data_IF_180103908010
#
_entry.id   IF_180103908010
#
_cell.length_a   1.000
_cell.length_b   1.000
_cell.length_c   1.000
_cell.angle_alpha   90.00
_cell.angle_beta   90.00
_cell.angle_gamma   90.00
#
_symmetry.space_group_name_H-M   'P 1'
#
loop_
_entity.id
_entity.type
_entity.pdbx_description
1 polymer ?
#
# COMPACT_ATOMS: atom_id res chain seq x y z
N UNK A 1 8.03 -58.91 -51.46
CA UNK A 1 8.52 -57.98 -50.45
C UNK A 1 8.42 -56.71 -51.22
N UNK A 2 7.43 -55.94 -50.33
CA UNK A 2 6.63 -54.36 -50.62
C UNK A 2 7.98 -53.40 -51.25
N UNK A 3 7.75 -52.62 -52.59
CA UNK A 3 8.50 -51.81 -52.98
C UNK A 3 8.95 -50.91 -52.30
N UNK A 4 10.15 -50.69 -51.68
CA UNK A 4 10.64 -49.34 -50.43
C UNK A 4 10.32 -48.29 -51.47
N UNK A 5 9.20 -47.20 -51.36
CA UNK A 5 8.59 -45.80 -51.74
C UNK A 5 10.08 -45.82 -51.02
N UNK A 6 10.70 -44.81 -52.03
CA UNK A 6 11.73 -44.00 -52.16
C UNK A 6 10.72 -42.62 -52.19
N UNK A 7 11.26 -41.87 -50.65
CA UNK A 7 10.44 -40.40 -50.64
C UNK A 7 10.96 -39.82 -52.06
N UNK A 8 11.41 -39.10 -52.93
CA UNK A 8 11.63 -38.63 -54.00
C UNK A 8 12.40 -36.72 -53.06
N UNK A 9 13.70 -36.90 -52.74
CA UNK A 9 14.66 -35.54 -52.50
C UNK A 9 13.57 -34.76 -52.72
N UNK A 10 12.61 -34.24 -54.12
CA UNK A 10 12.17 -32.71 -53.93
C UNK A 10 10.94 -32.95 -53.23
N UNK A 11 9.82 -34.36 -52.85
CA UNK A 11 9.02 -34.13 -51.97
C UNK A 11 9.63 -34.27 -50.29
N UNK A 12 10.61 -34.44 -50.12
CA UNK A 12 11.29 -34.34 -48.75
C UNK A 12 11.58 -32.74 -48.22
N UNK A 13 11.96 -31.80 -49.92
CA UNK A 13 12.30 -30.99 -49.60
C UNK A 13 10.75 -29.92 -49.32
N UNK A 14 9.73 -30.36 -50.41
CA UNK A 14 8.56 -29.49 -50.07
C UNK A 14 7.84 -30.05 -48.98
N UNK A 15 7.98 -30.90 -48.23
CA UNK A 15 7.43 -30.87 -46.93
C UNK A 15 8.22 -30.29 -46.12
N UNK A 16 9.54 -30.53 -46.05
CA UNK A 16 10.24 -29.41 -44.82
C UNK A 16 9.81 -28.17 -45.15
N UNK A 17 10.02 -27.24 -46.31
CA UNK A 17 9.42 -25.96 -46.94
C UNK A 17 8.03 -25.89 -45.94
N UNK A 18 7.27 -26.65 -46.33
CA UNK A 18 5.80 -26.78 -45.54
C UNK A 18 5.88 -26.53 -43.71
N UNK A 19 6.40 -27.50 -43.56
CA UNK A 19 6.87 -27.40 -42.08
C UNK A 19 7.33 -26.30 -41.30
N UNK A 20 8.78 -25.65 -41.96
CA UNK A 20 9.44 -24.18 -41.63
C UNK A 20 8.04 -23.18 -41.81
N UNK A 21 7.43 -23.10 -43.23
CA UNK A 21 6.23 -22.21 -43.09
C UNK A 21 5.15 -22.27 -42.18
N UNK A 22 5.10 -23.29 -41.61
CA UNK A 22 3.94 -23.37 -40.65
C UNK A 22 4.33 -22.91 -39.50
N UNK A 23 5.98 -23.66 -38.97
CA UNK A 23 6.66 -23.00 -37.87
C UNK A 23 7.03 -21.20 -37.75
N UNK A 24 7.25 -20.89 -39.01
CA UNK A 24 7.23 -19.64 -38.91
C UNK A 24 5.72 -18.59 -38.85
N UNK A 25 4.75 -19.05 -39.57
CA UNK A 25 3.62 -18.38 -38.81
C UNK A 25 3.11 -18.48 -37.71
N UNK A 26 3.39 -19.97 -36.86
CA UNK A 26 2.78 -20.46 -36.20
C UNK A 26 3.75 -19.70 -34.62
N UNK A 27 5.32 -19.28 -35.13
CA UNK A 27 6.40 -18.76 -33.95
C UNK A 27 5.15 -16.97 -34.20
N UNK A 28 5.09 -16.34 -35.53
CA UNK A 28 4.86 -14.62 -35.46
C UNK A 28 3.53 -14.83 -34.42
N UNK A 29 2.75 -15.65 -34.80
CA UNK A 29 1.17 -15.65 -34.27
C UNK A 29 1.62 -15.81 -32.64
N UNK A 30 2.37 -16.50 -31.85
CA UNK A 30 3.34 -16.37 -30.37
C UNK A 30 3.32 -15.44 -29.94
N UNK A 31 4.48 -14.68 -31.51
CA UNK A 31 5.28 -13.57 -30.55
C UNK A 31 3.82 -12.24 -30.35
N UNK A 32 2.93 -12.64 -31.58
CA UNK A 32 2.09 -11.42 -31.40
C UNK A 32 0.89 -11.76 -29.95
N UNK A 33 0.22 -12.95 -30.26
CA UNK A 33 -0.44 -13.34 -28.56
C UNK A 33 0.25 -13.06 -27.61
N UNK A 34 1.61 -12.95 -26.82
CA UNK A 34 2.13 -12.69 -26.33
C UNK A 34 2.03 -10.73 -25.82
N UNK A 35 2.36 -10.24 -26.24
CA UNK A 35 2.47 -8.71 -26.57
C UNK A 35 0.68 -8.16 -27.05
N UNK A 36 -0.22 -9.38 -27.58
CA UNK A 36 -1.99 -8.77 -27.31
C UNK A 36 -1.57 -8.61 -25.71
N UNK A 37 -1.26 -9.81 -25.12
CA UNK A 37 -1.76 -10.21 -23.88
C UNK A 37 -1.27 -9.45 -22.78
N UNK A 38 0.02 -9.15 -22.92
CA UNK A 38 0.90 -8.26 -22.10
C UNK A 38 -0.41 -6.19 -22.57
N UNK A 39 -0.34 -6.11 -23.67
CA UNK A 39 -1.01 -4.99 -23.71
C UNK A 39 -2.46 -4.60 -23.26
N UNK A 40 -3.14 -5.82 -23.66
CA UNK A 40 -4.86 -5.91 -22.32
C UNK A 40 -4.40 -6.21 -21.13
N UNK A 41 -3.77 -7.00 -20.47
CA UNK A 41 -3.00 -7.10 -19.46
C UNK A 41 -2.88 -5.73 -18.29
N UNK A 42 -2.36 -4.95 -19.03
CA UNK A 42 -1.49 -3.69 -19.07
C UNK A 42 -2.57 -2.46 -19.02
N UNK A 43 -3.64 -2.63 -20.22
CA UNK A 43 -4.78 -2.18 -20.46
C UNK A 43 -5.81 -1.90 -19.02
N UNK A 44 -5.67 -2.76 -18.30
CA UNK A 44 -6.97 -3.70 -17.35
C UNK A 44 -6.95 -3.39 -16.29
N UNK A 45 -5.37 -3.84 -16.26
CA UNK A 45 -4.48 -3.44 -14.61
C UNK A 45 -4.35 -2.17 -13.77
N UNK A 46 -3.24 -1.38 -14.86
CA UNK A 46 -3.51 0.25 -14.30
C UNK A 46 -4.55 0.66 -13.86
N UNK A 47 -6.20 0.98 -15.07
CA UNK A 47 -7.12 1.57 -14.30
C UNK A 47 -7.69 1.04 -13.19
N UNK A 48 -7.72 -0.16 -13.06
CA UNK A 48 -8.57 -0.72 -11.94
C UNK A 48 -7.19 -0.46 -10.81
N UNK A 49 -6.02 -1.13 -10.50
CA UNK A 49 -5.21 -0.02 -9.67
C UNK A 49 -5.40 1.05 -9.06
N UNK A 50 -5.34 1.54 -9.94
CA UNK A 50 -5.13 3.66 -9.75
C UNK A 50 -6.45 4.30 -9.30
N UNK A 51 -7.82 2.97 -9.52
CA UNK A 51 -9.40 3.63 -9.07
C UNK A 51 -9.52 3.22 -8.06
N UNK A 52 -8.50 2.03 -7.00
CA UNK A 52 -8.29 1.32 -5.60
C UNK A 52 -7.53 2.54 -5.03
N UNK A 53 -6.67 2.97 -5.49
CA UNK A 53 -5.38 4.29 -4.75
C UNK A 53 -6.23 5.28 -4.84
N UNK A 54 -7.12 5.81 -6.00
CA UNK A 54 -7.97 7.03 -5.56
C UNK A 54 -8.78 7.46 -4.33
N UNK A 55 -9.51 6.17 -4.41
CA UNK A 55 -10.32 5.83 -2.97
C UNK A 55 -9.42 5.81 -1.69
N UNK A 56 -8.44 4.97 -1.58
CA UNK A 56 -7.31 5.16 -0.35
C UNK A 56 -6.81 7.09 0.12
N UNK A 57 -6.69 7.06 -1.13
CA UNK A 57 -5.83 8.82 -0.77
C UNK A 57 -7.24 9.61 -0.36
N UNK A 58 -8.23 9.38 -0.89
CA UNK A 58 -9.38 10.36 -0.58
C UNK A 58 -9.79 10.09 1.62
N UNK A 59 -9.81 8.96 1.80
CA UNK A 59 -10.45 8.50 2.43
C UNK A 59 -9.00 8.70 4.18
N UNK A 60 -7.96 8.76 3.76
CA UNK A 60 -6.95 9.13 4.21
C UNK A 60 -6.84 10.89 4.62
N UNK A 61 -7.24 11.66 4.05
CA UNK A 61 -7.75 13.42 4.51
C UNK A 61 -8.61 12.95 5.68
N UNK A 62 -9.86 12.39 5.58
CA UNK A 62 -10.64 12.50 6.49
C UNK A 62 -10.69 11.98 8.08
N UNK A 63 -9.57 11.16 7.70
CA UNK A 63 -9.03 10.21 9.15
C UNK A 63 -7.99 11.11 9.86
N UNK A 64 -7.51 11.95 9.25
CA UNK A 64 -5.97 13.19 9.22
C UNK A 64 -7.11 13.94 10.21
N UNK A 65 -7.43 15.04 9.72
CA UNK A 65 -8.78 15.72 10.69
C UNK A 65 -8.91 15.26 11.88
N UNK A 66 -9.27 14.42 12.35
CA UNK A 66 -9.68 13.89 13.48
C UNK A 66 -8.81 13.27 14.39
N UNK A 67 -7.62 12.50 13.66
CA UNK A 67 -6.58 12.50 14.35
C UNK A 67 -5.90 14.17 15.11
N UNK A 68 -5.99 14.79 14.29
CA UNK A 68 -5.70 16.33 14.90
C UNK A 68 -6.31 16.64 16.23
N UNK A 69 -7.57 16.65 16.29
CA UNK A 69 -8.96 16.65 16.79
C UNK A 69 -8.41 16.04 18.18
N UNK A 70 -8.21 14.74 17.99
CA UNK A 70 -8.11 13.99 19.51
C UNK A 70 -6.39 14.58 19.77
N UNK A 71 -5.67 15.21 19.07
CA UNK A 71 -4.56 15.56 19.55
C UNK A 71 -4.32 17.20 19.98
N UNK A 72 -5.80 17.74 20.19
CA UNK A 72 -6.13 18.63 20.69
C UNK A 72 -5.80 18.75 22.59
N UNK A 73 -4.72 19.25 22.73
CA UNK A 73 -4.62 19.33 24.57
C UNK A 73 -6.11 20.23 25.52
N UNK A 74 -6.82 20.91 24.75
CA UNK A 74 -8.32 20.89 25.38
C UNK A 74 -9.56 20.50 25.43
N UNK A 75 -9.26 19.23 24.63
CA UNK A 75 -10.21 18.20 23.88
C UNK A 75 -10.62 17.24 25.21
N UNK A 76 -11.87 17.27 26.19
CA UNK A 76 -11.75 16.46 26.90
C UNK A 76 -11.89 15.05 26.98
N UNK A 77 -11.28 14.16 27.92
CA UNK A 77 -11.64 12.62 27.44
C UNK A 77 -13.23 12.16 26.96
N UNK A 78 -14.29 12.65 27.16
CA UNK A 78 -15.70 12.36 26.70
C UNK A 78 -15.57 12.99 24.97
N UNK A 79 -15.40 13.74 25.30
CA UNK A 79 -15.20 14.37 23.61
C UNK A 79 -14.39 13.44 22.60
N UNK A 80 -13.11 12.71 23.20
CA UNK A 80 -12.21 12.39 22.53
C UNK A 80 -13.02 10.74 22.20
N UNK A 81 -13.87 10.38 22.91
CA UNK A 81 -14.40 8.61 22.58
C UNK A 81 -15.65 9.13 21.46
N UNK A 82 -16.13 10.34 21.41
CA UNK A 82 -16.89 10.07 20.14
C UNK A 82 -15.73 10.25 19.21
N UNK A 83 -14.85 11.02 19.18
CA UNK A 83 -13.69 10.98 17.86
C UNK A 83 -13.21 9.50 17.38
N UNK A 84 -13.15 9.04 18.66
CA UNK A 84 -12.53 7.26 18.15
C UNK A 84 -13.63 6.72 17.62
N UNK A 85 -14.99 6.94 18.14
CA UNK A 85 -16.10 5.78 17.33
C UNK A 85 -16.05 6.55 15.92
N UNK A 86 -16.08 7.79 15.30
CA UNK A 86 -16.16 8.00 14.34
C UNK A 86 -14.50 7.33 13.55
N UNK A 87 -13.70 7.69 13.83
CA UNK A 87 -12.17 7.42 13.62
C UNK A 87 -12.32 5.67 13.27
N UNK A 88 -12.93 4.46 13.95
CA UNK A 88 -12.75 3.30 13.86
C UNK A 88 -13.72 2.73 12.43
N UNK A 89 -14.64 3.72 12.18
CA UNK A 89 -15.63 3.53 11.02
C UNK A 89 -14.86 3.86 9.72
N UNK A 90 -13.79 4.66 9.91
CA UNK A 90 -13.38 5.68 8.96
C UNK A 90 -11.41 4.10 8.59
N UNK A 91 -11.41 3.60 9.50
CA UNK A 91 -10.04 2.98 9.63
C UNK A 91 -10.05 1.37 9.20
N UNK A 92 -11.30 1.38 9.40
CA UNK A 92 -11.88 0.00 9.36
C UNK A 92 -12.08 0.16 7.71
N UNK A 93 -13.12 1.13 7.00
CA UNK A 93 -13.27 0.98 5.55
C UNK A 93 -12.05 1.30 4.83
N UNK A 94 -10.65 1.85 4.98
CA UNK A 94 -9.38 2.03 4.81
C UNK A 94 -8.95 1.09 4.59
N UNK A 95 -8.73 -0.46 5.67
CA UNK A 95 -8.54 -0.99 5.74
C UNK A 95 -9.18 -2.30 4.87
N UNK A 96 -9.83 -2.00 4.27
CA UNK A 96 -11.13 -2.75 3.57
C UNK A 96 -10.61 -2.25 2.01
N UNK A 97 -10.21 -1.04 2.12
CA UNK A 97 -9.70 -0.38 0.38
C UNK A 97 -8.15 -0.94 0.32
N UNK A 98 -7.46 -1.30 1.68
CA UNK A 98 -6.18 -1.27 1.48
C UNK A 98 -6.02 -2.85 0.90
N UNK A 99 -7.08 -3.64 1.83
CA UNK A 99 -7.08 -4.94 0.89
C UNK A 99 -7.68 -5.43 0.01
N UNK A 100 -8.73 -5.25 -0.37
CA UNK A 100 -9.02 -4.70 -1.79
C UNK A 100 -7.68 -4.25 -3.05
N UNK A 101 -6.46 -3.86 -2.53
CA UNK A 101 -5.21 -3.29 -3.27
C UNK A 101 -4.64 -4.30 -3.16
N UNK A 102 -3.88 -5.10 -2.46
CA UNK A 102 -3.43 -6.42 -2.20
C UNK A 102 -4.16 -7.01 -2.91
N UNK A 103 -5.09 -7.23 -2.95
CA UNK A 103 -6.04 -8.61 -3.78
C UNK A 103 -5.61 -8.32 -4.96
N UNK A 104 -6.66 -7.31 -5.44
CA UNK A 104 -6.06 -6.79 -6.75
C UNK A 104 -4.39 -7.09 -7.66
N UNK A 105 -3.44 -6.55 -6.63
CA UNK A 105 -2.24 -6.58 -6.91
C UNK A 105 -2.02 -8.58 -7.57
N UNK A 106 -2.33 -9.04 -6.28
CA UNK A 106 -2.01 -10.24 -6.33
C UNK A 106 -2.59 -10.94 -7.71
N UNK A 107 -4.08 -10.60 -7.65
CA UNK A 107 -4.75 -11.31 -9.01
C UNK A 107 -4.53 -10.87 -10.16
N UNK A 108 -3.91 -9.62 -10.25
CA UNK A 108 -2.82 -9.05 -11.87
C UNK A 108 -1.57 -10.05 -11.99
N UNK A 109 -0.91 -10.39 -10.45
CA UNK A 109 0.48 -10.76 -10.58
C UNK A 109 0.03 -12.30 -11.37
N UNK A 110 -0.93 -12.91 -10.75
CA UNK A 110 -1.38 -14.12 -11.33
C UNK A 110 -1.21 -14.64 -12.75
N UNK A 111 -2.06 -13.47 -13.78
CA UNK A 111 -2.35 -13.30 -14.82
C UNK A 111 -0.82 -12.99 -15.47
N UNK A 112 0.23 -12.67 -15.07
CA UNK A 112 1.44 -12.52 -15.83
C UNK A 112 2.54 -13.26 -15.78
N UNK A 113 2.26 -14.45 -14.76
CA UNK A 113 3.22 -15.69 -14.64
C UNK A 113 3.15 -16.50 -15.65
N UNK A 114 1.93 -16.91 -16.31
CA UNK A 114 1.91 -17.75 -17.65
C UNK A 114 3.05 -17.29 -18.81
N UNK A 115 3.05 -16.05 -18.79
CA UNK A 115 4.10 -15.25 -19.94
C UNK A 115 5.44 -15.09 -19.51
N UNK A 116 5.82 -15.49 -18.13
CA UNK A 116 7.22 -15.43 -18.15
C UNK A 116 7.53 -16.48 -18.67
N UNK A 117 6.85 -18.15 -19.10
CA UNK A 117 7.60 -18.72 -19.45
C UNK A 117 7.52 -18.48 -21.36
N UNK A 118 6.00 -18.16 -21.59
CA UNK A 118 5.88 -17.83 -23.20
C UNK A 118 6.92 -17.14 -23.75
N UNK A 119 7.16 -15.64 -23.10
CA UNK A 119 8.27 -14.76 -23.41
C UNK A 119 9.49 -15.50 -23.78
N UNK A 120 10.28 -16.15 -23.05
CA UNK A 120 11.39 -16.82 -22.80
C UNK A 120 11.76 -17.65 -24.35
N UNK A 121 10.38 -17.87 -24.95
CA UNK A 121 10.19 -18.93 -26.26
C UNK A 121 10.27 -17.88 -27.51
N UNK A 122 10.23 -16.57 -27.21
CA UNK A 122 10.42 -15.86 -28.25
C UNK A 122 11.89 -15.08 -28.23
N UNK A 123 12.37 -14.80 -29.51
CA UNK A 123 13.87 -14.44 -30.58
C UNK A 123 13.76 -13.50 -30.60
N UNK A 124 15.26 -13.29 -30.94
CA UNK A 124 15.15 -11.65 -31.58
C UNK A 124 15.38 -10.59 -30.33
N UNK A 125 14.70 -9.06 -30.98
CA UNK A 125 14.86 -7.82 -30.59
C UNK A 125 13.56 -7.75 -29.78
N UNK A 126 12.44 -8.01 -30.62
CA UNK A 126 10.59 -8.57 -29.79
C UNK A 126 11.07 -9.81 -28.93
N UNK A 127 11.85 -10.46 -28.90
CA UNK A 127 11.81 -11.47 -27.83
C UNK A 127 12.29 -10.90 -26.10
N UNK A 128 13.30 -9.85 -26.30
CA UNK A 128 14.23 -9.44 -25.66
C UNK A 128 13.22 -8.13 -25.08
N UNK A 129 12.38 -7.50 -25.79
CA UNK A 129 11.56 -6.43 -24.97
C UNK A 129 10.30 -7.48 -24.54
N UNK A 130 9.88 -8.30 -24.86
CA UNK A 130 8.41 -8.70 -24.12
C UNK A 130 9.04 -9.60 -22.82
N UNK A 131 10.23 -10.25 -22.81
CA UNK A 131 11.03 -11.14 -21.55
C UNK A 131 11.27 -9.58 -20.79
N UNK A 132 11.64 -8.55 -21.13
CA UNK A 132 12.15 -7.63 -19.92
C UNK A 132 10.50 -7.13 -19.71
N UNK A 133 9.97 -6.47 -20.49
CA UNK A 133 8.07 -6.02 -19.57
C UNK A 133 7.70 -7.07 -18.88
N UNK A 134 7.77 -8.15 -19.15
CA UNK A 134 7.40 -9.47 -18.22
C UNK A 134 7.99 -9.62 -16.72
N UNK A 135 9.17 -9.29 -16.83
CA UNK A 135 10.15 -9.68 -16.13
C UNK A 135 9.97 -8.68 -14.89
N UNK A 136 10.22 -7.67 -15.26
CA UNK A 136 10.14 -6.44 -14.70
C UNK A 136 8.57 -5.99 -13.67
N UNK A 137 7.69 -6.40 -14.97
CA UNK A 137 6.09 -6.55 -14.11
C UNK A 137 5.69 -7.56 -13.16
N UNK A 138 6.45 -8.47 -13.11
CA UNK A 138 6.25 -9.79 -12.30
C UNK A 138 7.07 -9.14 -10.79
N UNK A 139 8.27 -8.65 -11.02
CA UNK A 139 9.27 -7.78 -9.95
C UNK A 139 8.28 -6.74 -9.08
N UNK A 140 7.54 -5.83 -10.15
CA UNK A 140 7.07 -5.05 -9.58
C UNK A 140 5.47 -5.52 -8.74
N UNK A 141 5.19 -6.32 -9.25
CA UNK A 141 3.92 -6.97 -8.26
C UNK A 141 4.41 -7.89 -7.05
N UNK A 142 5.32 -8.37 -7.20
CA UNK A 142 6.23 -8.66 -5.63
C UNK A 142 6.57 -7.79 -5.07
N UNK A 143 7.57 -6.54 -5.22
CA UNK A 143 7.66 -5.98 -4.01
C UNK A 143 6.23 -4.80 -3.89
N UNK A 144 5.26 -4.68 -5.03
CA UNK A 144 4.27 -3.92 -4.41
C UNK A 144 2.98 -4.52 -3.55
N UNK A 145 3.31 -5.46 -3.80
CA UNK A 145 2.14 -7.11 -3.03
C UNK A 145 2.56 -6.80 -1.18
N UNK A 146 4.10 -7.19 -1.05
CA UNK A 146 4.97 -7.04 0.02
C UNK A 146 4.51 -5.53 0.62
N UNK A 147 4.96 -4.60 -0.46
CA UNK A 147 4.25 -3.22 0.49
C UNK A 147 3.25 -2.57 0.56
N UNK A 148 2.03 -3.12 -0.17
CA UNK A 148 0.71 -2.89 0.05
C UNK A 148 -0.19 -3.86 1.49
N UNK A 149 0.72 -5.37 1.79
CA UNK A 149 0.78 -5.88 2.85
C UNK A 149 1.40 -5.41 3.99
N UNK A 150 2.44 -4.68 3.82
CA UNK A 150 3.29 -3.61 5.31
C UNK A 150 1.99 -2.81 5.31
N UNK A 151 1.29 -1.86 4.33
CA UNK A 151 0.76 -1.07 5.04
C UNK A 151 -0.44 -1.34 5.66
N UNK A 152 -1.09 -2.86 4.84
CA UNK A 152 -2.45 -3.32 6.14
C UNK A 152 -1.77 -3.00 7.39
N UNK A 153 -0.34 -4.00 7.52
CA UNK A 153 0.05 -4.60 9.21
C UNK A 153 0.17 -3.35 9.81
N UNK A 154 0.57 -2.00 9.37
CA UNK A 154 0.51 -0.44 9.55
C UNK A 154 -0.75 0.35 10.05
N UNK A 155 -1.72 -0.04 9.41
CA UNK A 155 -2.75 0.63 9.67
C UNK A 155 -3.91 0.00 10.73
N UNK A 156 -3.96 -1.76 11.01
CA UNK A 156 -3.68 -2.36 12.10
C UNK A 156 -2.83 -2.08 13.44
N UNK A 157 -1.98 -1.85 13.59
CA UNK A 157 -1.14 -1.11 14.21
C UNK A 157 -1.74 -0.04 14.63
N UNK A 158 -1.59 1.06 14.25
CA UNK A 158 -2.72 2.43 14.27
C UNK A 158 -3.79 2.12 15.02
N UNK A 159 -4.32 1.28 14.11
CA UNK A 159 -6.31 0.89 14.81
C UNK A 159 -6.11 0.32 16.15
N UNK A 160 -5.10 -0.69 16.24
CA UNK A 160 -4.78 -1.02 17.67
C UNK A 160 -4.40 0.32 18.74
N UNK A 161 -3.12 1.26 18.31
CA UNK A 161 -2.89 1.99 19.48
C UNK A 161 -4.22 2.78 19.62
N UNK A 162 -5.29 3.09 19.02
CA UNK A 162 -5.99 4.28 18.96
C UNK A 162 -7.53 3.34 19.47
N UNK A 163 -7.63 2.04 19.52
CA UNK A 163 -8.13 1.34 20.69
C UNK A 163 -7.66 1.09 21.79
N UNK A 164 -6.50 1.00 22.21
CA UNK A 164 -5.56 1.59 23.47
C UNK A 164 -5.86 2.80 24.11
N UNK A 165 -5.88 3.75 23.20
CA UNK A 165 -5.86 5.15 23.56
C UNK A 165 -7.61 5.54 24.25
N UNK A 166 -8.41 4.92 23.58
CA UNK A 166 -9.68 4.74 24.04
C UNK A 166 -9.87 4.46 25.17
N UNK A 167 -9.26 3.20 25.44
CA UNK A 167 -9.52 2.19 26.52
C UNK A 167 -8.74 3.36 27.72
N UNK A 168 -8.02 4.27 27.53
CA UNK A 168 -7.11 5.16 28.84
C UNK A 168 -7.81 5.80 28.42
N UNK A 169 -8.33 6.50 28.24
CA UNK A 169 -9.83 7.80 28.22
C UNK A 169 -10.98 7.25 28.95
N UNK A 170 -11.27 5.79 28.74
CA UNK A 170 -12.35 5.30 29.80
C UNK A 170 -12.17 5.41 31.21
N UNK A 171 -10.62 4.69 31.49
CA UNK A 171 -10.20 4.88 32.57
C UNK A 171 -9.64 5.87 33.20
N UNK A 172 -9.63 7.61 32.65
CA UNK A 172 -9.32 8.25 33.18
C UNK A 172 -10.63 8.74 33.71
N UNK A 173 -11.94 8.48 32.48
CA UNK A 173 -13.16 9.33 33.46
C UNK A 173 -13.67 8.59 34.31
N UNK A 174 -13.39 7.25 34.34
CA UNK A 174 -13.75 6.39 35.48
C UNK A 174 -12.54 7.28 37.10
N UNK A 175 -11.33 7.54 36.60
CA UNK A 175 -10.32 7.87 37.75
C UNK A 175 -11.69 9.11 38.40
N UNK A 176 -11.50 9.98 37.71
CA UNK A 176 -12.49 11.40 37.39
C UNK A 176 -13.75 11.31 38.05
N UNK A 177 -14.35 10.26 38.20
CA UNK A 177 -15.67 10.12 38.60
C UNK A 177 -15.62 8.83 39.84
N UNK A 178 -14.99 8.45 40.12
CA UNK A 178 -14.66 7.57 41.58
C UNK A 178 -13.70 8.56 42.12
N UNK A 179 -13.35 9.45 42.41
CA UNK A 179 -12.62 10.41 42.96
C UNK A 179 -13.60 11.76 43.32
N UNK A 180 -14.68 12.09 42.69
CA UNK A 180 -15.35 13.19 43.19
C UNK A 180 -16.05 12.91 44.45
N UNK A 181 -16.29 12.18 44.92
CA UNK A 181 -16.88 11.54 46.14
C UNK A 181 -16.19 11.85 47.66
N UNK A 182 -17.01 11.84 48.72
CA UNK A 182 -16.44 11.58 49.98
C UNK A 182 -16.61 9.98 50.37
N UNK A 183 -17.40 9.76 49.79
CA UNK A 183 -17.83 7.97 49.84
C UNK A 183 -17.27 7.40 48.59
N UNK A 184 -16.01 6.80 48.94
CA UNK A 184 -15.55 6.07 47.88
C UNK A 184 -16.19 5.55 46.42
N UNK A 185 -16.88 6.25 45.93
CA UNK A 185 -18.13 5.31 44.49
C UNK A 185 -17.40 4.59 43.42
N UNK A 186 -16.28 4.26 43.75
CA UNK A 186 -15.08 3.28 42.70
C UNK A 186 -16.35 2.22 42.35
N UNK A 187 -17.16 1.16 43.23
CA UNK A 187 -17.88 0.16 43.14
C UNK A 187 -19.22 0.65 42.04
N UNK A 188 -19.57 2.10 42.01
CA UNK A 188 -20.74 2.10 41.45
C UNK A 188 -20.46 2.79 39.70
N UNK A 189 -19.15 2.91 39.71
CA UNK A 189 -18.90 2.97 38.15
C UNK A 189 -18.24 2.02 37.59
N UNK A 190 -17.96 1.02 38.76
CA UNK A 190 -16.74 0.00 37.83
C UNK A 190 -17.34 -0.77 36.73
N UNK A 191 -18.36 -0.99 36.37
CA UNK A 191 -19.04 -1.44 34.95
C UNK A 191 -18.64 -0.29 33.76
N UNK A 192 -18.07 0.98 33.97
CA UNK A 192 -17.47 1.73 33.27
C UNK A 192 -15.97 1.36 32.38
N UNK A 193 -15.37 0.39 33.50
CA UNK A 193 -14.13 -0.23 33.01
C UNK A 193 -14.41 -1.53 32.94
N UNK A 194 -15.26 -1.96 32.33
CA UNK A 194 -15.37 -3.41 32.13
C UNK A 194 -14.96 -3.73 30.85
N UNK A 195 -14.92 -2.91 29.60
CA UNK A 195 -13.86 -3.35 28.83
C UNK A 195 -12.72 -3.67 28.73
N UNK A 196 -11.72 -3.79 30.10
CA UNK A 196 -10.64 -3.64 30.05
C UNK A 196 -10.64 -4.72 30.48
N UNK A 197 -11.19 -5.85 31.22
CA UNK A 197 -10.85 -7.08 31.52
C UNK A 197 -10.39 -7.85 30.14
N UNK A 198 -10.93 -7.70 29.12
CA UNK A 198 -10.10 -8.29 27.95
C UNK A 198 -8.61 -8.75 28.12
N UNK A 199 -7.64 -7.66 28.34
CA UNK A 199 -6.36 -7.22 28.83
C UNK A 199 -5.87 -8.44 29.76
N UNK A 200 -6.50 -8.49 30.55
CA UNK A 200 -6.68 -9.77 31.43
C UNK A 200 -6.27 -11.71 31.31
N UNK A 201 -6.87 -11.47 30.70
CA UNK A 201 -7.49 -12.91 29.66
C UNK A 201 -6.02 -13.47 29.23
N UNK A 202 -5.83 -14.77 29.38
CA UNK A 202 -4.47 -14.98 28.47
C UNK A 202 -4.41 -15.10 26.81
N UNK A 203 -6.21 -15.70 26.46
CA UNK A 203 -6.70 -15.70 25.41
C UNK A 203 -6.72 -14.44 24.45
N UNK A 204 -6.47 -12.88 24.77
CA UNK A 204 -6.43 -11.85 24.10
C UNK A 204 -5.29 -11.73 23.26
N UNK A 205 -5.43 -11.58 22.31
CA UNK A 205 -4.63 -11.01 21.30
C UNK A 205 -5.31 -9.73 19.77
N UNK A 206 -4.55 -8.84 20.07
CA UNK A 206 -4.45 -7.62 19.00
C UNK A 206 -5.02 -8.28 17.71
N UNK A 207 -6.17 -7.48 16.95
CA UNK A 207 -6.31 -7.92 15.34
C UNK A 207 -4.60 -7.85 14.95
N UNK A 208 -4.15 -8.96 13.93
CA UNK A 208 -2.92 -8.92 13.43
C UNK A 208 -1.38 -8.85 14.41
N UNK A 209 -1.52 -9.17 15.43
CA UNK A 209 -0.82 -9.05 16.30
C UNK A 209 0.32 -9.54 15.74
N UNK A 210 0.50 -10.65 15.20
CA UNK A 210 1.51 -11.80 15.01
C UNK A 210 2.59 -10.92 13.68
N UNK A 211 1.55 -10.58 12.46
CA UNK A 211 2.29 -10.07 11.73
C UNK A 211 2.67 -8.20 12.11
N UNK A 212 2.54 -7.95 13.01
CA UNK A 212 2.46 -6.65 13.87
C UNK A 212 3.78 -7.11 14.77
N UNK A 213 4.04 -7.91 15.18
CA UNK A 213 5.33 -8.71 15.72
C UNK A 213 6.48 -8.67 14.27
N UNK A 214 6.13 -9.30 13.51
CA UNK A 214 7.54 -9.33 12.44
C UNK A 214 7.75 -8.29 12.17
N UNK A 215 6.72 -7.43 11.58
CA UNK A 215 7.34 -6.34 10.70
C UNK A 215 7.12 -4.78 11.86
N UNK A 216 6.72 -4.83 12.99
CA UNK A 216 6.56 -3.51 13.60
C UNK A 216 7.33 -3.61 15.40
N UNK A 217 8.27 -3.94 15.38
CA UNK A 217 8.88 -4.73 16.49
C UNK A 217 8.52 -3.50 18.01
N UNK A 218 8.50 -2.44 17.56
CA UNK A 218 8.66 -0.98 18.57
C UNK A 218 7.32 -1.08 18.87
N UNK A 219 6.33 -1.19 17.86
CA UNK A 219 4.82 -0.98 17.78
C UNK A 219 4.44 -1.80 18.52
N UNK A 220 4.56 -3.18 18.40
CA UNK A 220 4.40 -4.55 19.40
C UNK A 220 4.98 -4.20 20.68
N UNK A 221 5.79 -4.32 21.22
CA UNK A 221 6.23 -4.07 22.48
C UNK A 221 5.41 -2.74 22.85
N UNK A 222 4.85 -1.64 22.73
CA UNK A 222 4.38 -0.35 22.66
C UNK A 222 3.11 -0.86 23.05
N UNK A 223 2.32 -1.87 22.08
CA UNK A 223 1.24 -2.41 22.48
C UNK A 223 1.11 -3.47 23.92
N UNK A 224 2.21 -4.12 23.64
CA UNK A 224 2.33 -4.73 25.38
C UNK A 224 2.29 -4.55 26.11
N UNK A 225 3.22 -3.26 26.54
CA UNK A 225 3.21 -2.44 27.57
C UNK A 225 2.01 -1.74 28.12
N UNK A 226 1.10 -1.55 26.94
CA UNK A 226 -0.35 -0.46 27.23
C UNK A 226 -1.26 -1.81 27.80
N UNK A 227 -0.59 -3.22 26.91
CA UNK A 227 -1.53 -4.34 27.64
C UNK A 227 -1.95 -4.67 29.05
N UNK A 228 -0.42 -4.80 29.38
CA UNK A 228 0.17 -5.03 30.61
C UNK A 228 -0.47 -3.71 31.55
N UNK A 229 -0.63 -2.61 31.62
CA UNK A 229 -0.80 -1.65 32.00
C UNK A 229 -2.53 -1.64 32.43
N UNK A 230 -3.13 -1.41 31.57
CA UNK A 230 -4.55 -1.66 31.49
C UNK A 230 -4.96 -2.97 32.49
N UNK A 231 -4.15 -4.14 32.08
CA UNK A 231 -4.64 -5.52 32.68
C UNK A 231 -4.40 -5.25 34.37
N UNK A 232 -2.98 -4.69 34.60
CA UNK A 232 -2.88 -4.22 36.10
C UNK A 232 -3.58 -3.58 36.72
N UNK A 233 -4.31 -2.25 35.70
CA UNK A 233 -4.96 -1.51 36.49
C UNK A 233 -6.18 -2.02 36.22
N UNK A 234 -6.98 -2.69 35.43
CA UNK A 234 -8.35 -3.33 36.19
C UNK A 234 -8.25 -4.22 36.81
N UNK A 235 -7.13 -5.24 37.27
CA UNK A 235 -7.09 -6.32 38.50
C UNK A 235 -7.27 -5.34 39.81
N UNK A 236 -6.51 -4.07 40.17
CA UNK A 236 -6.48 -3.47 40.97
C UNK A 236 -7.77 -3.11 41.13
N UNK A 237 -8.24 -2.22 40.58
CA UNK A 237 -9.61 -1.84 40.27
C UNK A 237 -10.43 -2.65 41.14
N UNK A 238 -10.63 -4.03 40.21
CA UNK A 238 -11.57 -5.03 40.40
C UNK A 238 -11.48 -5.72 42.19
N UNK A 239 -10.15 -5.89 42.54
CA UNK A 239 -10.01 -6.30 43.74
C UNK A 239 -10.34 -5.22 44.67
N UNK A 240 -10.06 -3.88 44.85
CA UNK A 240 -10.49 -2.65 45.20
C UNK A 240 -11.74 -2.79 45.70
N UNK A 241 -12.62 -2.80 44.26
CA UNK A 241 -14.41 -3.01 44.52
C UNK A 241 -14.95 -4.19 45.10
N UNK A 242 -14.07 -5.08 45.13
CA UNK A 242 -14.43 -6.27 45.69
C UNK A 242 -14.14 -6.09 47.44
N UNK A 243 -13.77 -5.09 47.77
CA UNK A 243 -13.23 -4.81 49.28
C UNK A 243 -11.67 -5.69 49.67
N UNK A 244 -11.17 -6.51 48.86
CA UNK A 244 -9.85 -7.24 48.86
C UNK A 244 -8.52 -6.57 48.64
N UNK A 245 -8.59 -5.29 49.97
CA UNK A 245 -7.87 -4.52 50.18
C UNK A 245 -6.17 -4.23 49.91
N UNK A 246 -6.07 -5.89 50.75
CA UNK A 246 -4.41 -6.39 50.80
C UNK A 246 -4.18 -6.63 49.31
N UNK A 247 -4.68 -7.59 48.54
CA UNK A 247 -4.91 -7.90 47.14
C UNK A 247 -4.57 -6.69 46.48
N UNK A 248 -5.51 -5.80 46.21
CA UNK A 248 -5.61 -4.72 45.85
C UNK A 248 -4.17 -3.48 45.95
N UNK A 249 -3.40 -3.75 47.06
CA UNK A 249 -2.55 -2.75 47.73
C UNK A 249 -1.40 -3.55 47.18
N UNK A 250 -0.90 -5.11 47.39
CA UNK A 250 -0.02 -5.72 46.75
C UNK A 250 0.11 -5.67 44.94
N UNK A 251 -0.93 -5.56 44.40
CA UNK A 251 -1.08 -5.17 42.66
C UNK A 251 -0.79 -4.04 42.35
N UNK A 252 -0.99 -3.24 43.33
CA UNK A 252 -0.40 -1.50 42.87
C UNK A 252 0.75 -1.24 42.81
N UNK A 253 1.69 -2.17 43.21
CA UNK A 253 3.27 -1.98 43.04
C UNK A 253 3.13 -2.15 41.46
N UNK A 254 3.13 -3.52 41.06
CA UNK A 254 2.74 -3.69 39.49
C UNK A 254 2.28 -2.45 38.63
N UNK A 255 0.83 -1.88 39.19
CA UNK A 255 0.54 -1.12 38.26
C UNK A 255 1.95 0.11 38.01
N UNK A 256 2.27 0.30 39.01
CA UNK A 256 3.64 1.18 39.27
C UNK A 256 4.79 1.08 38.42
N UNK A 257 4.99 -0.25 38.46
CA UNK A 257 6.34 -0.98 37.81
C UNK A 257 5.78 -0.73 36.30
N UNK A 258 4.51 -1.21 35.56
CA UNK A 258 3.97 -0.78 34.23
C UNK A 258 3.72 0.39 33.75
N UNK A 259 3.36 1.45 34.77
CA UNK A 259 3.17 3.02 34.17
C UNK A 259 4.85 3.67 33.59
N UNK A 260 5.93 3.33 34.57
CA UNK A 260 7.13 3.43 33.97
C UNK A 260 7.43 2.96 32.60
N UNK A 261 6.57 2.09 32.26
CA UNK A 261 6.91 1.91 30.58
C UNK A 261 5.91 2.03 29.54
N UNK A 262 5.40 2.87 29.99
CA UNK A 262 4.36 3.77 29.31
C UNK A 262 4.74 4.81 28.12
N UNK A 263 6.20 5.00 28.75
CA UNK A 263 6.85 6.43 28.09
C UNK A 263 6.99 5.76 26.03
N UNK A 264 5.97 6.13 25.17
CA UNK A 264 6.11 5.71 24.09
C UNK A 264 7.26 6.80 23.39
N UNK A 265 8.48 6.55 22.28
CA UNK A 265 8.79 7.24 21.33
C UNK A 265 7.89 7.29 20.19
N UNK A 266 6.73 8.25 20.00
CA UNK A 266 6.12 8.81 18.56
C UNK A 266 6.58 8.88 17.44
N UNK A 267 8.57 9.10 17.73
CA UNK A 267 9.35 9.22 16.10
C UNK A 267 9.83 8.35 15.94
N UNK A 268 9.89 7.33 16.95
CA UNK A 268 10.32 5.93 16.65
C UNK A 268 8.86 4.88 16.03
N UNK A 269 7.98 4.86 16.74
CA UNK A 269 6.87 4.38 16.86
C UNK A 269 6.43 4.36 15.10
N UNK A 270 6.35 6.09 14.60
CA UNK A 270 5.67 6.00 13.42
C UNK A 270 7.53 6.39 12.34
N UNK A 271 8.31 6.18 12.92
CA UNK A 271 9.56 5.85 12.07
C UNK A 271 10.07 4.18 11.70
N UNK A 272 9.29 3.53 12.43
CA UNK A 272 9.83 2.37 12.30
C UNK A 272 8.80 1.61 10.75
N UNK A 273 10.46 0.96 10.32
CA UNK A 273 10.38 0.46 8.66
C UNK A 273 10.37 1.46 7.66
N UNK A 274 10.30 2.84 8.20
CA UNK A 274 10.66 4.25 7.19
C UNK A 274 11.35 4.05 5.72
N UNK A 275 12.67 3.76 6.40
CA UNK A 275 13.75 3.55 5.45
C UNK A 275 13.68 1.93 4.15
N UNK A 276 12.81 0.92 5.10
CA UNK A 276 12.70 0.15 4.23
C UNK A 276 11.89 0.26 3.13
N UNK A 277 10.40 0.81 4.13
CA UNK A 277 9.57 1.53 2.82
C UNK A 277 10.14 2.52 1.40
N UNK A 278 11.09 3.35 2.26
CA UNK A 278 11.79 4.22 0.83
C UNK A 278 12.10 3.35 0.08
N UNK A 279 13.67 2.68 0.74
CA UNK A 279 13.80 1.64 -0.47
C UNK A 279 13.27 1.08 -1.44
N UNK A 280 11.98 0.45 -0.94
CA UNK A 280 10.84 -0.73 -1.40
C UNK A 280 10.46 0.34 -3.03
N UNK A 281 9.90 1.73 -2.28
CA UNK A 281 9.58 2.61 -3.23
C UNK A 281 10.25 3.40 -4.32
N UNK A 282 11.65 3.58 -3.54
CA UNK A 282 12.45 3.31 -4.94
C UNK A 282 12.46 2.58 -6.10
N UNK A 283 12.49 1.24 -5.62
CA UNK A 283 12.90 0.07 -6.67
C UNK A 283 11.50 -0.11 -7.42
N UNK A 284 10.34 0.35 -6.83
CA UNK A 284 9.38 0.09 -7.70
C UNK A 284 9.32 1.24 -8.83
N UNK A 285 9.59 2.27 -8.33
CA UNK A 285 9.70 3.59 -9.48
C UNK A 285 10.88 3.00 -10.25
N UNK A 286 11.92 2.78 -10.32
CA UNK A 286 12.82 2.06 -11.24
C UNK A 286 12.32 0.79 -12.09
N UNK A 287 11.40 -0.01 -11.70
CA UNK A 287 11.20 -0.98 -12.31
C UNK A 287 9.84 -0.67 -12.98
N UNK A 288 9.22 0.03 -12.44
CA UNK A 288 8.01 0.74 -13.88
C UNK A 288 8.93 1.95 -14.67
N UNK A 289 9.60 2.89 -14.23
CA UNK A 289 10.52 3.24 -15.63
C UNK A 289 10.95 2.27 -16.68
N UNK A 290 11.94 1.70 -15.94
CA UNK A 290 12.42 -0.04 -16.94
C UNK A 290 11.36 -0.28 -17.85
N UNK A 291 10.38 -0.94 -17.94
CA UNK A 291 9.16 -1.20 -18.11
C UNK A 291 8.49 -0.40 -19.17
N UNK A 292 8.27 1.21 -18.81
CA UNK A 292 7.85 1.99 -19.69
C UNK A 292 8.54 2.63 -20.71
N UNK A 293 10.00 2.43 -20.45
CA UNK A 293 10.93 2.45 -21.38
C UNK A 293 10.67 1.57 -22.32
N UNK A 294 10.69 0.42 -21.96
CA UNK A 294 10.71 -1.15 -22.91
C UNK A 294 9.32 -0.90 -24.02
N UNK A 295 8.64 -0.06 -22.94
CA UNK A 295 6.79 -0.40 -23.81
C UNK A 295 7.19 0.96 -24.71
N UNK A 296 8.10 2.01 -24.47
CA UNK A 296 8.12 3.24 -25.16
C UNK A 296 8.95 2.21 -26.31
N UNK A 297 10.07 1.48 -26.49
CA UNK A 297 10.95 1.24 -27.45
C UNK A 297 10.01 0.18 -28.24
N UNK A 298 9.16 -0.56 -28.27
CA UNK A 298 8.05 -1.25 -28.60
C UNK A 298 6.88 -0.65 -29.64
N UNK A 299 7.04 0.81 -29.40
CA UNK A 299 5.69 1.66 -29.40
C UNK A 299 6.66 2.20 -30.77
N UNK A 300 8.00 3.10 -30.84
CA UNK A 300 8.91 3.87 -31.37
C UNK A 300 9.30 2.54 -32.67
N UNK A 301 9.45 1.49 -32.45
CA UNK A 301 10.14 0.76 -33.40
C UNK A 301 8.70 0.15 -34.20
N UNK A 302 7.84 0.37 -33.93
CA UNK A 302 6.03 0.06 -34.76
C UNK A 302 6.29 -1.71 -34.70
N UNK A 303 6.73 -1.98 -33.71
CA UNK A 303 6.56 -3.56 -33.06
C UNK A 303 4.74 -4.55 -33.00
N UNK A 304 4.45 -3.60 -32.70
CA UNK A 304 2.87 -3.57 -32.52
C UNK A 304 2.07 -3.64 -34.23
N UNK A 305 2.62 -3.85 -35.18
CA UNK A 305 2.60 -3.77 -36.27
C UNK A 305 2.99 -5.22 -36.94
N UNK A 306 1.60 -6.11 -37.37
CA UNK A 306 1.95 -7.04 -37.68
C UNK A 306 0.94 -7.64 -39.43
N UNK A 307 1.14 -8.05 -40.62
CA UNK A 307 1.20 -7.76 -41.75
C UNK A 307 -0.81 -8.29 -41.79
N UNK A 308 -0.83 -9.58 -40.81
CA UNK A 308 -2.58 -9.93 -40.66
C UNK A 308 -2.92 -10.05 -39.82
N UNK A 309 -2.69 -9.60 -38.25
CA UNK A 309 -3.15 -9.19 -37.06
C UNK A 309 -3.27 -8.19 -36.75
N UNK A 310 -4.20 -8.21 -35.75
CA UNK A 310 -4.38 -6.49 -35.24
C UNK A 310 -3.58 -6.07 -34.55
N UNK A 311 -3.59 -4.36 -34.51
CA UNK A 311 -2.50 -3.58 -33.98
C UNK A 311 -2.16 -3.46 -32.62
N UNK A 312 -0.97 -3.63 -32.24
CA UNK A 312 -0.64 -3.90 -30.66
C UNK A 312 -0.64 -2.71 -30.15
N UNK A 313 -1.67 -1.22 -29.46
CA UNK A 313 -1.44 -0.11 -29.11
C UNK A 313 -1.91 -0.03 -27.84
N UNK A 314 -2.70 -0.70 -27.20
CA UNK A 314 -3.57 -0.77 -25.74
C UNK A 314 -2.87 -0.74 -24.28
N UNK A 315 -1.41 0.22 -24.64
CA UNK A 315 -0.32 0.30 -23.57
C UNK A 315 -1.26 1.57 -22.73
N UNK A 316 -1.07 1.27 -21.51
CA UNK A 316 -1.14 2.16 -20.67
C UNK A 316 -0.20 3.33 -19.59
N UNK A 317 1.09 3.10 -20.04
CA UNK A 317 2.52 3.50 -19.93
C UNK A 317 2.44 5.12 -19.35
N UNK A 318 1.82 5.84 -20.05
CA UNK A 318 1.58 7.40 -19.23
C UNK A 318 0.67 7.04 -18.34
N UNK A 319 -0.25 6.57 -18.08
CA UNK A 319 -1.29 6.80 -16.74
C UNK A 319 -0.22 5.90 -15.94
N UNK A 320 0.40 5.03 -15.96
CA UNK A 320 1.31 4.57 -14.98
C UNK A 320 2.10 5.38 -13.92
N UNK A 321 3.23 6.15 -15.36
CA UNK A 321 4.03 6.94 -15.44
C UNK A 321 3.93 7.89 -14.54
N UNK A 322 1.82 8.27 -14.38
CA UNK A 322 1.78 9.36 -14.06
C UNK A 322 1.53 9.56 -12.34
N UNK A 323 1.19 7.94 -12.08
CA UNK A 323 1.14 7.42 -10.53
C UNK A 323 1.98 7.97 -10.37
N UNK A 324 3.69 7.15 -10.82
CA UNK A 324 5.03 7.17 -9.98
C UNK A 324 5.26 8.94 -9.85
N UNK A 325 4.80 10.08 -10.80
CA UNK A 325 4.88 11.38 -10.44
C UNK A 325 4.38 11.60 -8.97
N UNK A 326 3.46 11.22 -8.59
CA UNK A 326 2.75 11.42 -7.66
C UNK A 326 3.70 10.70 -5.92
N UNK A 327 3.93 9.45 -6.60
CA UNK A 327 4.73 8.74 -5.35
C UNK A 327 5.85 9.27 -5.12
N UNK A 328 6.38 9.82 -6.39
CA UNK A 328 8.26 10.16 -6.11
C UNK A 328 7.82 11.69 -5.67
N UNK A 329 6.69 12.12 -5.48
CA UNK A 329 6.59 13.45 -4.97
C UNK A 329 6.88 13.19 -3.03
N UNK A 330 6.10 12.32 -2.43
CA UNK A 330 5.81 12.39 -1.77
C UNK A 330 6.94 11.46 -0.94
N UNK A 331 8.00 10.76 -1.36
CA UNK A 331 8.80 10.12 -1.23
C UNK A 331 10.01 11.15 -1.06
N UNK A 332 9.98 12.41 -1.90
CA UNK A 332 11.03 13.20 -1.78
C UNK A 332 10.88 14.24 -1.04
N UNK A 333 9.65 14.70 -0.62
CA UNK A 333 8.98 15.37 1.16
C UNK A 333 9.87 14.67 2.00
N UNK A 334 9.08 13.66 1.97
CA UNK A 334 9.95 12.42 3.10
C UNK A 334 11.33 12.42 3.23
N UNK A 335 11.83 12.19 2.22
CA UNK A 335 13.51 12.04 2.34
C UNK A 335 14.35 13.45 2.70
N UNK A 336 13.57 14.89 2.38
CA UNK A 336 14.17 15.80 2.44
C UNK A 336 14.08 16.63 3.69
N UNK A 337 12.66 15.89 4.53
CA UNK A 337 12.10 16.63 5.99
C UNK A 337 11.04 18.13 5.21
N UNK A 338 10.76 18.39 4.03
CA UNK A 338 10.73 19.87 3.32
C UNK A 338 9.13 19.41 2.68
N UNK A 339 8.38 20.22 2.98
CA UNK A 339 6.88 20.11 1.99
C UNK A 339 7.22 20.37 0.52
N UNK A 340 5.79 20.23 -0.45
CA UNK A 340 5.88 20.28 -1.56
C UNK A 340 6.02 21.93 -1.75
N UNK A 341 6.93 22.86 -1.90
CA UNK A 341 6.49 24.29 -2.33
C UNK A 341 5.98 24.55 -4.07
N UNK A 342 6.36 23.71 -4.89
CA UNK A 342 6.00 23.76 -6.14
C UNK A 342 4.14 24.39 -6.14
N UNK A 343 3.67 25.35 -7.24
CA UNK A 343 2.59 25.82 -7.11
C UNK A 343 2.03 25.32 -8.38
N UNK A 344 2.09 24.99 -9.56
CA UNK A 344 1.79 24.30 -11.07
C UNK A 344 2.24 23.08 -11.37
N UNK A 345 2.05 22.48 -12.23
CA UNK A 345 2.60 21.53 -12.92
C UNK A 345 3.93 21.70 -13.18
N UNK A 346 4.36 22.54 -14.11
CA UNK A 346 5.86 23.00 -14.53
C UNK A 346 6.53 23.11 -13.27
N UNK A 347 6.24 23.81 -12.02
CA UNK A 347 6.82 23.88 -10.92
C UNK A 347 6.97 22.66 -10.46
N UNK A 348 6.17 21.75 -10.37
CA UNK A 348 6.42 20.38 -9.74
C UNK A 348 7.43 19.50 -10.19
N UNK A 349 7.09 19.77 -12.13
CA UNK A 349 8.10 18.79 -12.57
C UNK A 349 9.66 19.39 -12.40
N UNK A 350 9.97 20.10 -12.63
CA UNK A 350 11.14 20.74 -12.43
C UNK A 350 11.66 20.31 -10.66
N UNK A 351 10.77 20.66 -9.99
CA UNK A 351 11.29 20.67 -8.49
C UNK A 351 11.98 18.67 -8.53
N UNK A 352 10.73 17.75 -9.04
CA UNK A 352 11.41 16.33 -9.23
C UNK A 352 12.26 16.22 -9.79
N UNK A 353 12.56 16.90 -10.89
CA UNK A 353 13.84 16.65 -11.48
C UNK A 353 15.06 16.77 -10.28
N UNK A 354 15.15 17.83 -10.15
CA UNK A 354 16.30 17.96 -8.80
C UNK A 354 16.18 17.18 -7.57
N UNK A 355 15.22 16.73 -7.28
CA UNK A 355 15.01 15.79 -5.93
C UNK A 355 15.50 13.93 -6.71
N UNK A 356 16.21 13.75 -5.48
CA UNK A 356 16.30 12.17 -5.43
C UNK A 356 15.15 11.62 -5.21
N UNK A 357 14.80 10.25 -6.07
CA UNK A 357 15.91 9.91 -7.59
C UNK A 357 15.29 11.03 -8.72
N UNK A 358 16.13 11.67 -9.06
CA UNK A 358 15.88 12.28 -10.50
C UNK A 358 15.16 11.65 -11.95
N UNK A 359 14.06 12.90 -12.01
CA UNK A 359 13.60 12.34 -13.04
C UNK A 359 13.84 12.75 -14.30
N UNK A 360 15.07 13.40 -15.03
CA UNK A 360 15.50 14.08 -15.73
C UNK A 360 16.10 12.98 -17.15
N UNK A 361 15.99 11.52 -16.68
CA UNK A 361 16.03 10.48 -18.02
C UNK A 361 14.56 10.11 -17.89
N UNK A 362 13.56 10.15 -17.77
CA UNK A 362 12.43 9.79 -17.58
C UNK A 362 11.58 10.98 -18.22
N UNK A 363 11.64 12.14 -18.40
CA UNK A 363 10.91 13.50 -18.25
C UNK A 363 10.55 13.44 -19.84
N UNK A 364 11.33 12.97 -20.87
CA UNK A 364 11.86 13.26 -22.38
C UNK A 364 11.28 12.01 -22.63
N UNK A 365 10.85 10.83 -21.99
CA UNK A 365 9.90 10.06 -22.52
C UNK A 365 8.83 10.06 -22.50
N UNK A 366 8.10 10.80 -21.62
CA UNK A 366 6.70 11.30 -20.80
C UNK A 366 5.95 11.72 -21.29
N UNK A 367 4.60 11.91 -21.64
CA UNK A 367 3.68 13.18 -22.14
C UNK A 367 3.41 13.78 -21.10
N UNK A 368 3.55 14.76 -20.33
CA UNK A 368 3.56 15.19 -19.58
C UNK A 368 2.32 15.97 -19.32
N UNK A 369 1.97 16.30 -20.25
CA UNK A 369 0.20 17.07 -20.50
C UNK A 369 -1.27 15.80 -20.00
N UNK A 370 -0.82 14.50 -19.70
CA UNK A 370 -1.69 13.66 -18.92
C UNK A 370 -1.46 14.39 -16.76
N UNK A 371 -0.33 14.74 -16.71
CA UNK A 371 -0.40 15.32 -15.26
C UNK A 371 -1.03 16.87 -15.06
N UNK A 372 -1.72 17.09 -13.55
CA UNK A 372 -2.47 18.30 -13.76
C UNK A 372 -2.01 18.29 -11.94
N UNK A 373 -1.10 19.55 -11.50
CA UNK A 373 -1.20 19.58 -10.16
C UNK A 373 -0.97 21.09 -9.85
N UNK A 374 -1.80 21.23 -8.48
CA UNK A 374 -2.37 22.42 -7.91
C UNK A 374 -1.87 22.42 -6.55
N UNK A 375 -1.22 23.20 -6.11
CA UNK A 375 -1.13 23.91 -4.18
C UNK A 375 -1.63 25.09 -4.15
N UNK A 376 -2.37 24.77 -3.27
CA UNK A 376 -3.20 25.59 -2.29
C UNK A 376 -2.68 25.76 -0.86
N UNK A 377 -2.68 26.92 -0.14
CA UNK A 377 -2.73 26.41 1.10
C UNK A 377 -3.28 25.58 2.13
N UNK A 378 -4.28 25.21 1.52
CA UNK A 378 -5.20 24.15 1.92
C UNK A 378 -5.04 22.68 1.41
N UNK A 379 -4.35 22.60 0.82
CA UNK A 379 -4.15 20.82 0.11
C UNK A 379 -3.63 21.17 -0.90
N UNK A 380 -2.58 20.10 -1.68
CA UNK A 380 -2.23 19.35 -2.69
C UNK A 380 -3.03 18.92 -3.87
N UNK A 381 -3.27 19.12 -5.16
CA UNK A 381 -4.11 18.33 -5.56
C UNK A 381 -3.54 17.71 -6.93
N UNK A 382 -3.04 16.34 -7.21
CA UNK A 382 -2.30 15.79 -7.86
C UNK A 382 -3.84 14.89 -9.38
N UNK A 383 -3.70 15.19 -10.65
CA UNK A 383 -4.45 14.42 -11.30
C UNK A 383 -3.82 13.38 -12.14
N UNK A 384 -4.65 12.92 -12.60
CA UNK A 384 -3.72 11.64 -13.75
C UNK A 384 -4.97 11.92 -14.85
N UNK A 385 -5.14 12.16 -16.05
CA UNK A 385 -5.49 11.93 -17.01
C UNK A 385 -5.49 10.35 -17.90
N UNK A 386 -6.37 9.78 -17.76
CA UNK A 386 -6.43 8.29 -19.17
C UNK A 386 -7.02 9.66 -20.00
N UNK A 387 -6.02 9.88 -21.04
CA UNK A 387 -6.19 10.28 -22.50
C UNK A 387 -7.11 9.54 -23.12
N UNK A 388 -7.18 7.98 -23.37
CA UNK A 388 -7.88 7.14 -24.11
C UNK A 388 -9.75 6.96 -23.65
N UNK A 389 -9.70 7.64 -22.47
CA UNK A 389 -11.11 7.52 -22.02
C UNK A 389 -11.57 8.77 -21.34
N UNK A 390 -10.94 9.66 -21.13
CA UNK A 390 -11.13 10.85 -20.73
C UNK A 390 -11.67 11.05 -19.36
N UNK A 391 -11.01 9.76 -18.66
CA UNK A 391 -11.06 9.79 -16.99
C UNK A 391 -9.67 10.14 -16.56
N UNK A 392 -10.40 11.07 -15.19
CA UNK A 392 -9.38 11.66 -14.47
C UNK A 392 -9.13 10.94 -12.71
N UNK A 393 -8.14 10.54 -12.51
CA UNK A 393 -7.95 10.20 -11.31
C UNK A 393 -7.08 10.73 -10.29
N UNK A 394 -8.01 11.14 -9.07
CA UNK A 394 -7.06 12.80 -8.26
C UNK A 394 -7.27 12.31 -7.22
N UNK A 395 -6.11 12.32 -6.59
CA UNK A 395 -5.14 12.39 -5.43
C UNK A 395 -4.90 13.49 -4.62
N UNK A 396 -5.28 14.01 -3.47
CA UNK A 396 -5.28 15.05 -2.73
C UNK A 396 -4.43 14.78 -1.09
N UNK A 397 -3.98 15.71 -0.98
CA UNK A 397 -3.32 15.70 0.23
C UNK A 397 -3.38 16.96 0.92
N UNK A 398 -4.06 16.87 2.22
CA UNK A 398 -4.05 17.98 2.62
C UNK A 398 -2.83 18.68 3.93
N UNK A 399 -2.55 19.96 3.94
CA UNK A 399 -1.47 20.08 4.53
C UNK A 399 -1.70 20.82 5.83
#
# INVERSE_FOLDING_TARGET
MGPKKSVHLRDALLLLFALIFVLGVGYKYLEWSVFDKLAKLHHDSIPNELSILEKSSSFSEDAIADIVRLSDPKSSPTSRLVIYDELDGKINLALDIDKSYVEAVEINASKYKPLVFLSKLLVGERGKLARRIVLDQVEYYEKEGVGAYDNVVSDYLLKNIFAVSKDKDIMQIYDEKASISPEKLYPKYFSEIASLEKYTRSDFKFPEEDAIRESYSYGYETLQNNKNYLSAYYAVIKDFVAGDYESASYKFSKLQDQYIKLNVDMDRLFGENRSAKQDKSKQIIELVVDKDTAIKEFKNKNFGKYPLLAFIGGWKEDLEMCQIYYVKGSLASDMSKKPIDAKDTTAYMDWLSKMNPSTSTIDNLFDKSVIKFTNTDEKLTFQCLDKETGKEYTFVTTK
#
